data_IF_413068240011
#
_entry.id   IF_413068240011
#
_cell.length_a   1.000
_cell.length_b   1.000
_cell.length_c   1.000
_cell.angle_alpha   90.00
_cell.angle_beta   90.00
_cell.angle_gamma   90.00
#
_symmetry.space_group_name_H-M   'P 1'
#
loop_
_entity.id
_entity.type
_entity.pdbx_description
1 polymer ?
#
# COMPACT_ATOMS: atom_id res chain seq x y z
N UNK A 1 -7.70 12.72 -9.66
CA UNK A 1 -6.73 12.15 -8.48
C UNK A 1 -6.95 12.85 -7.12
N UNK A 2 -7.89 14.32 -7.52
CA UNK A 2 -8.56 14.41 -5.62
C UNK A 2 -9.17 14.07 -5.32
N UNK A 3 -10.06 12.84 -5.98
CA UNK A 3 -11.36 12.05 -5.28
C UNK A 3 -10.28 10.79 -4.25
N UNK A 4 -9.55 10.81 -4.91
CA UNK A 4 -8.61 9.63 -4.22
C UNK A 4 -8.24 9.86 -2.53
N UNK A 5 -7.75 11.15 -2.93
CA UNK A 5 -7.02 11.81 -1.72
C UNK A 5 -8.56 11.92 -0.47
N UNK A 6 -9.63 12.16 -0.90
CA UNK A 6 -10.99 12.64 0.05
C UNK A 6 -11.45 11.18 0.33
N UNK A 7 -11.38 9.89 0.00
CA UNK A 7 -11.44 8.79 0.52
C UNK A 7 -11.30 8.41 1.22
N UNK A 8 -12.19 7.90 2.46
CA UNK A 8 -11.48 7.25 3.65
C UNK A 8 -11.18 5.98 3.39
N UNK A 9 -11.21 5.00 2.54
CA UNK A 9 -10.88 3.73 2.13
C UNK A 9 -9.21 3.72 1.50
N UNK A 10 -9.42 4.61 0.81
CA UNK A 10 -7.76 5.08 0.51
C UNK A 10 -6.60 4.30 1.90
N UNK A 11 -6.82 5.51 2.58
CA UNK A 11 -6.64 5.39 3.59
C UNK A 11 -6.05 4.16 4.90
N UNK A 12 -7.84 3.79 4.69
CA UNK A 12 -7.94 2.67 5.23
C UNK A 12 -7.21 1.47 4.88
N UNK A 13 -7.28 1.51 3.58
CA UNK A 13 -6.09 0.17 3.21
C UNK A 13 -4.12 0.86 2.83
N UNK A 14 -4.32 2.54 2.64
CA UNK A 14 -2.45 2.68 2.17
C UNK A 14 -2.04 3.08 4.23
N UNK A 15 -2.62 3.00 4.71
CA UNK A 15 -1.97 3.36 6.28
C UNK A 15 -1.42 2.09 6.51
N UNK A 16 -2.20 0.68 6.60
CA UNK A 16 -1.60 -0.70 6.94
C UNK A 16 -0.80 -1.38 5.83
N UNK A 17 -0.91 -0.90 4.87
CA UNK A 17 0.40 -1.52 3.48
C UNK A 17 1.35 -0.72 3.43
N UNK A 18 1.71 0.47 3.39
CA UNK A 18 2.55 1.06 3.88
C UNK A 18 3.48 0.71 5.06
N UNK A 19 2.93 0.73 6.18
CA UNK A 19 3.22 0.03 7.51
C UNK A 19 3.91 -0.99 7.14
N UNK A 20 3.16 -1.99 6.56
CA UNK A 20 3.53 -3.62 6.66
C UNK A 20 4.81 -3.37 5.39
N UNK A 21 4.63 -2.78 4.23
CA UNK A 21 6.01 -2.64 3.59
C UNK A 21 6.99 -2.17 3.78
N UNK A 22 6.82 -1.41 4.20
CA UNK A 22 7.94 -0.36 4.77
C UNK A 22 9.05 -1.48 6.37
N UNK A 23 8.01 -1.84 6.89
CA UNK A 23 8.65 -2.66 8.05
C UNK A 23 9.85 -3.64 7.37
N UNK A 24 8.54 -4.52 6.34
CA UNK A 24 9.61 -5.48 5.34
C UNK A 24 10.61 -5.28 4.79
N UNK A 25 10.97 -4.14 4.30
CA UNK A 25 12.44 -3.48 3.66
C UNK A 25 13.17 -2.84 4.49
N UNK A 26 12.89 -2.03 6.32
CA UNK A 26 13.60 -1.71 7.15
C UNK A 26 14.37 -3.50 7.53
N UNK A 27 14.14 -4.91 7.46
CA UNK A 27 14.81 -5.82 8.00
C UNK A 27 13.47 -6.53 8.99
N UNK A 28 12.57 -5.99 9.12
CA UNK A 28 11.36 -6.15 10.48
C UNK A 28 10.32 -6.80 9.14
N UNK A 29 10.01 -7.77 8.94
CA UNK A 29 8.66 -8.30 8.35
C UNK A 29 8.86 -9.37 6.98
N UNK A 30 9.60 -9.78 6.95
CA UNK A 30 9.78 -11.08 6.25
C UNK A 30 9.07 -11.06 4.86
N UNK A 31 8.74 -12.01 4.76
CA UNK A 31 7.09 -11.84 3.38
C UNK A 31 6.08 -11.54 3.41
N UNK A 32 5.65 -9.99 4.63
CA UNK A 32 4.44 -9.38 4.39
C UNK A 32 4.52 -8.17 3.74
N UNK A 33 5.92 -8.05 3.18
CA UNK A 33 5.62 -6.86 2.49
C UNK A 33 4.96 -7.48 1.00
N UNK A 34 4.79 -8.46 0.46
CA UNK A 34 4.20 -8.92 -0.78
C UNK A 34 2.58 -8.37 -0.56
N UNK A 35 1.76 -8.44 0.58
CA UNK A 35 0.55 -8.23 0.45
C UNK A 35 0.22 -6.62 0.81
N UNK A 36 1.05 -5.34 0.71
CA UNK A 36 1.04 -4.35 0.42
C UNK A 36 0.74 -4.09 -1.18
N UNK A 37 0.62 -4.38 -2.14
CA UNK A 37 -0.40 -4.36 -3.30
C UNK A 37 -1.48 -4.86 -3.38
N UNK A 38 -1.89 -6.36 -2.98
CA UNK A 38 -3.23 -6.97 -2.70
C UNK A 38 -3.90 -5.97 -1.79
N UNK A 39 -3.07 -5.55 -0.38
CA UNK A 39 -4.23 -4.64 0.58
C UNK A 39 -4.67 -2.86 -0.57
N UNK A 40 -3.85 -2.75 -0.76
CA UNK A 40 -4.25 -1.56 -1.89
C UNK A 40 -5.36 -1.84 -2.80
N UNK A 41 -5.39 -2.57 -3.45
CA UNK A 41 -6.03 -3.37 -4.81
C UNK A 41 -7.18 -3.11 -3.87
N UNK A 42 -7.67 -3.35 -2.94
CA UNK A 42 -9.04 -3.31 -2.48
C UNK A 42 -9.70 -1.94 -2.26
N UNK A 43 -9.09 -0.66 -3.18
CA UNK A 43 -9.73 0.43 -2.78
C UNK A 43 -9.56 1.11 -4.30
N UNK A 44 -8.35 0.54 -4.64
CA UNK A 44 -8.35 1.13 -6.28
C UNK A 44 -7.70 0.22 -7.57
N UNK A 45 -7.35 0.40 -8.31
CA UNK A 45 -6.62 -0.10 -9.68
C UNK A 45 -4.81 -0.64 -9.33
N UNK A 46 -5.09 -2.23 -9.28
CA UNK A 46 -3.82 -2.93 -8.70
C UNK A 46 -2.41 -1.48 -9.15
N UNK A 47 -2.43 -1.44 -10.68
CA UNK A 47 -1.25 -1.09 -11.24
C UNK A 47 -1.39 0.14 -10.80
N UNK A 48 -2.15 1.17 -10.32
CA UNK A 48 -2.45 2.56 -9.16
C UNK A 48 -1.77 2.26 -7.94
N UNK A 49 -2.01 1.31 -7.31
CA UNK A 49 -1.62 0.48 -6.50
C UNK A 49 -0.19 0.40 -5.52
N UNK A 50 0.24 -0.32 -6.98
CA UNK A 50 2.14 -0.55 -7.13
C UNK A 50 2.73 0.55 -7.79
N UNK A 51 2.00 1.63 -8.52
CA UNK A 51 2.61 2.74 -8.68
C UNK A 51 2.73 3.56 -7.00
N UNK A 52 1.94 3.46 -6.43
CA UNK A 52 2.24 4.13 -4.66
C UNK A 52 3.20 3.99 -4.46
N UNK A 53 2.87 2.51 -4.09
CA UNK A 53 4.12 1.37 -2.64
C UNK A 53 5.16 1.55 -3.94
N UNK A 54 5.87 1.41 -5.33
CA UNK A 54 7.22 1.49 -5.68
C UNK A 54 8.64 1.92 -5.07
N UNK A 55 8.10 3.43 -4.12
CA UNK A 55 9.10 3.80 -3.53
C UNK A 55 9.86 3.25 -2.38
N UNK A 56 9.02 2.10 -2.01
CA UNK A 56 9.31 1.33 -0.83
C UNK A 56 9.19 -0.30 -1.31
N UNK A 57 8.85 -0.87 -2.05
CA UNK A 57 8.68 -1.46 -2.61
C UNK A 57 9.85 -2.93 -3.27
#
# INVERSE_FOLDING_TARGET
MSGLLLDPWFYAAAIPAVILVGLSKGGFGGAVGFVGVPLMALAMPPVQAAAILLPIL
#
